data_IF_094802335166
#
_entry.id   IF_094802335166
#
_cell.length_a   1.000
_cell.length_b   1.000
_cell.length_c   1.000
_cell.angle_alpha   90.00
_cell.angle_beta   90.00
_cell.angle_gamma   90.00
#
_symmetry.space_group_name_H-M   'P 1'
#
loop_
_entity.id
_entity.type
_entity.pdbx_description
1 polymer ?
#
# COMPACT_ATOMS: atom_id res chain seq x y z
N UNK A 1 103.62 -36.30 -53.33
CA UNK A 1 102.72 -35.22 -54.21
C UNK A 1 101.73 -35.49 -54.24
N UNK A 2 101.15 -36.55 -54.57
CA UNK A 2 99.89 -37.67 -54.60
C UNK A 2 98.83 -37.21 -53.78
N UNK A 3 99.37 -37.77 -52.34
CA UNK A 3 98.80 -37.60 -50.97
C UNK A 3 98.01 -36.07 -50.65
N UNK A 4 99.01 -35.23 -51.10
CA UNK A 4 98.81 -33.10 -50.27
C UNK A 4 97.56 -33.18 -51.54
N UNK A 5 97.85 -33.64 -52.61
CA UNK A 5 96.56 -32.89 -53.73
C UNK A 5 95.21 -34.12 -53.21
N UNK A 6 95.06 -35.22 -52.81
CA UNK A 6 93.83 -35.61 -51.86
C UNK A 6 93.63 -35.17 -50.89
N UNK A 7 94.43 -34.33 -50.07
CA UNK A 7 94.21 -34.14 -48.74
C UNK A 7 93.33 -32.56 -48.74
N UNK A 8 93.70 -31.80 -49.88
CA UNK A 8 93.95 -30.49 -50.52
C UNK A 8 91.93 -30.35 -51.34
N UNK A 9 91.89 -31.78 -52.00
CA UNK A 9 90.79 -31.84 -52.51
C UNK A 9 89.55 -32.20 -51.29
N UNK A 10 89.91 -33.13 -50.25
CA UNK A 10 89.14 -33.51 -49.09
C UNK A 10 88.63 -31.91 -48.45
N UNK A 11 89.76 -30.99 -47.60
CA UNK A 11 89.48 -30.18 -47.52
C UNK A 11 88.73 -29.04 -48.35
N UNK A 12 88.81 -28.98 -49.23
CA UNK A 12 87.82 -28.34 -50.55
C UNK A 12 86.48 -28.87 -50.16
N UNK A 13 85.97 -29.65 -50.18
CA UNK A 13 84.77 -30.75 -50.12
C UNK A 13 84.48 -30.49 -48.64
N UNK A 14 85.15 -30.44 -47.73
CA UNK A 14 84.63 -29.98 -46.36
C UNK A 14 84.23 -28.77 -46.52
N UNK A 15 84.92 -27.69 -46.81
CA UNK A 15 84.68 -26.35 -46.91
C UNK A 15 83.36 -26.13 -47.49
N UNK A 16 83.66 -26.70 -48.43
CA UNK A 16 82.51 -26.70 -49.74
C UNK A 16 80.87 -27.11 -49.01
N UNK A 17 80.78 -28.17 -48.30
CA UNK A 17 79.64 -28.72 -47.22
C UNK A 17 79.52 -27.53 -45.88
N UNK A 18 80.33 -27.55 -45.56
CA UNK A 18 80.14 -25.96 -44.63
C UNK A 18 79.75 -24.82 -44.69
N UNK A 19 80.26 -24.78 -46.05
CA UNK A 19 79.61 -22.79 -46.70
C UNK A 19 78.22 -23.44 -46.91
N UNK A 20 78.11 -24.32 -47.75
CA UNK A 20 76.81 -25.19 -47.97
C UNK A 20 75.90 -24.82 -46.63
N UNK A 21 75.92 -25.41 -45.64
CA UNK A 21 75.10 -25.63 -44.44
C UNK A 21 74.73 -24.15 -43.56
N UNK A 22 76.03 -23.31 -43.98
CA UNK A 22 76.15 -22.21 -43.40
C UNK A 22 75.02 -21.35 -44.29
N UNK A 23 75.02 -21.38 -45.41
CA UNK A 23 73.54 -20.88 -46.27
C UNK A 23 72.56 -21.40 -46.02
N UNK A 24 72.48 -22.82 -45.84
CA UNK A 24 70.84 -23.28 -45.51
C UNK A 24 70.49 -22.69 -44.23
N UNK A 25 71.38 -22.61 -43.35
CA UNK A 25 71.15 -22.19 -42.04
C UNK A 25 70.88 -20.24 -41.71
N UNK A 26 71.73 -19.83 -42.69
CA UNK A 26 71.05 -18.04 -43.02
C UNK A 26 69.64 -18.16 -43.81
N UNK A 27 69.17 -19.44 -44.79
CA UNK A 27 68.05 -18.75 -45.16
C UNK A 27 66.78 -19.39 -44.47
N UNK A 28 67.14 -20.64 -43.76
CA UNK A 28 66.18 -20.97 -42.35
C UNK A 28 66.00 -20.10 -41.84
N UNK A 29 67.05 -18.98 -40.89
CA UNK A 29 67.05 -18.01 -39.98
C UNK A 29 65.91 -17.09 -40.62
N UNK A 30 66.42 -16.41 -41.86
CA UNK A 30 65.66 -15.35 -42.00
C UNK A 30 63.94 -15.71 -42.45
N UNK A 31 63.91 -16.90 -42.96
CA UNK A 31 62.44 -17.77 -42.85
C UNK A 31 61.73 -17.37 -41.30
N UNK A 32 62.43 -18.09 -40.02
CA UNK A 32 61.88 -18.14 -39.34
C UNK A 32 61.89 -16.69 -38.62
N UNK A 33 62.47 -15.60 -39.00
CA UNK A 33 62.28 -14.17 -38.72
C UNK A 33 61.39 -13.71 -39.34
N UNK A 34 60.93 -13.73 -40.91
CA UNK A 34 59.61 -13.77 -41.37
C UNK A 34 58.70 -14.25 -40.59
N UNK A 35 59.07 -15.27 -40.42
CA UNK A 35 57.58 -16.26 -39.41
C UNK A 35 57.14 -16.04 -38.32
N UNK A 36 58.10 -15.25 -37.44
CA UNK A 36 57.85 -14.16 -36.58
C UNK A 36 57.32 -13.17 -36.61
N UNK A 37 57.75 -12.19 -37.27
CA UNK A 37 57.36 -10.99 -37.24
C UNK A 37 55.27 -11.44 -38.28
N UNK A 38 55.58 -12.30 -38.81
CA UNK A 38 54.05 -12.32 -38.96
C UNK A 38 52.99 -12.77 -38.13
N UNK A 39 53.75 -13.34 -37.30
CA UNK A 39 52.90 -14.00 -35.97
C UNK A 39 52.64 -12.69 -35.30
N UNK A 40 53.94 -12.23 -34.66
CA UNK A 40 53.42 -10.77 -33.94
C UNK A 40 52.64 -9.85 -34.22
N UNK A 41 52.30 -10.04 -35.83
CA UNK A 41 51.09 -8.74 -36.25
C UNK A 41 50.14 -9.36 -36.42
N UNK A 42 50.05 -10.83 -36.58
CA UNK A 42 48.73 -12.03 -36.56
C UNK A 42 48.13 -11.62 -34.64
N UNK A 43 49.58 -11.59 -34.25
CA UNK A 43 48.68 -11.50 -32.56
C UNK A 43 48.45 -10.21 -32.15
N UNK A 44 48.70 -8.88 -32.21
CA UNK A 44 48.68 -7.78 -32.47
C UNK A 44 47.02 -7.88 -32.94
N UNK A 45 46.95 -8.04 -34.21
CA UNK A 45 45.43 -7.88 -34.80
C UNK A 45 44.27 -8.56 -34.08
N UNK A 46 44.83 -10.03 -33.55
CA UNK A 46 43.92 -10.50 -32.29
C UNK A 46 43.64 -10.15 -31.34
N UNK A 47 44.90 -8.82 -30.78
CA UNK A 47 44.34 -8.71 -29.94
C UNK A 47 43.39 -7.23 -29.35
N UNK A 48 43.50 -6.72 -30.62
CA UNK A 48 42.48 -5.54 -31.19
C UNK A 48 41.47 -5.69 -31.15
N UNK A 49 41.18 -7.15 -32.37
CA UNK A 49 39.86 -7.56 -32.06
C UNK A 49 39.20 -7.87 -30.84
N UNK A 50 39.91 -8.86 -29.82
CA UNK A 50 39.83 -9.06 -28.26
C UNK A 50 39.04 -8.20 -27.32
N UNK A 51 39.78 -6.93 -27.82
CA UNK A 51 40.01 -5.61 -26.40
C UNK A 51 38.13 -5.34 -26.98
N UNK A 52 38.45 -5.22 -28.87
CA UNK A 52 37.22 -4.27 -29.19
C UNK A 52 35.84 -5.16 -28.77
N UNK A 53 35.73 -6.74 -28.79
CA UNK A 53 34.79 -7.64 -28.40
C UNK A 53 34.71 -7.38 -27.12
N UNK A 54 35.54 -7.21 -26.31
CA UNK A 54 35.70 -6.55 -24.83
C UNK A 54 34.86 -5.85 -24.54
N UNK A 55 34.96 -4.68 -25.20
CA UNK A 55 34.72 -3.54 -24.81
C UNK A 55 33.00 -3.53 -25.28
N UNK A 56 33.08 -4.45 -26.33
CA UNK A 56 30.98 -3.84 -27.08
C UNK A 56 30.51 -4.79 -26.17
N UNK A 57 30.98 -5.79 -25.80
CA UNK A 57 30.10 -6.49 -24.38
C UNK A 57 29.99 -5.96 -23.42
N UNK A 58 30.55 -5.05 -23.06
CA UNK A 58 30.64 -4.04 -21.75
C UNK A 58 29.71 -3.19 -21.84
N UNK A 59 29.77 -2.95 -22.94
CA UNK A 59 28.57 -1.60 -23.57
C UNK A 59 27.13 -2.84 -23.70
N UNK A 60 26.97 -3.16 -24.13
CA UNK A 60 25.80 -4.49 -24.29
C UNK A 60 25.51 -4.97 -22.75
N UNK A 61 26.17 -5.13 -21.74
CA UNK A 61 25.71 -5.78 -20.27
C UNK A 61 25.17 -4.02 -19.69
N UNK A 62 25.73 -2.84 -20.07
CA UNK A 62 25.52 -1.74 -18.90
C UNK A 62 24.05 -1.06 -20.25
N UNK A 63 23.96 -1.59 -21.47
CA UNK A 63 22.35 -1.19 -21.69
C UNK A 63 21.98 -1.92 -21.81
N UNK A 64 21.66 -3.09 -21.81
CA UNK A 64 21.00 -4.42 -21.09
C UNK A 64 20.31 -4.09 -19.77
N UNK A 65 21.11 -3.78 -18.75
CA UNK A 65 20.80 -3.34 -17.45
C UNK A 65 20.22 -2.22 -17.00
N UNK A 66 20.24 -1.22 -17.49
CA UNK A 66 19.55 -0.16 -17.99
C UNK A 66 18.38 -0.21 -18.52
N UNK A 67 18.10 -1.00 -20.25
CA UNK A 67 16.61 -1.62 -20.50
C UNK A 67 15.85 -2.84 -19.39
N UNK A 68 16.43 -3.06 -18.82
CA UNK A 68 15.62 -3.86 -17.55
C UNK A 68 15.41 -2.98 -16.30
N UNK A 69 16.00 -2.47 -16.10
CA UNK A 69 15.59 -1.41 -15.01
C UNK A 69 14.38 -0.32 -15.28
N UNK A 70 14.69 -0.04 -16.91
CA UNK A 70 13.24 0.51 -17.49
C UNK A 70 12.01 0.12 -17.66
N UNK A 71 12.13 -1.43 -17.79
CA UNK A 71 11.31 -2.47 -18.32
C UNK A 71 10.52 -2.67 -16.83
N UNK A 72 11.04 -2.67 -15.96
CA UNK A 72 10.91 -3.03 -14.31
C UNK A 72 9.96 -1.47 -14.32
N UNK A 73 10.54 -0.36 -14.38
CA UNK A 73 9.65 0.54 -13.86
C UNK A 73 8.67 1.12 -14.81
N UNK A 74 8.43 0.79 -16.32
CA UNK A 74 7.33 0.92 -16.88
C UNK A 74 6.13 -0.42 -16.46
N UNK A 75 6.81 -1.53 -16.07
CA UNK A 75 5.49 -2.64 -15.88
C UNK A 75 5.12 -2.28 -14.19
N UNK A 76 5.19 -1.30 -13.29
CA UNK A 76 5.18 -0.87 -12.38
C UNK A 76 4.05 0.42 -12.66
N UNK A 77 4.83 1.27 -12.99
CA UNK A 77 4.06 2.76 -13.57
C UNK A 77 2.43 2.08 -14.26
N UNK A 78 2.33 1.42 -15.02
CA UNK A 78 1.16 0.57 -15.51
C UNK A 78 0.00 -0.19 -14.89
N UNK A 79 0.39 -1.25 -14.35
CA UNK A 79 -0.88 -1.76 -13.21
C UNK A 79 -0.82 -1.45 -12.08
N UNK A 80 -0.03 -1.26 -11.23
CA UNK A 80 -0.38 -0.91 -9.45
C UNK A 80 -1.17 0.48 -9.47
N UNK A 81 -0.84 1.71 -10.38
CA UNK A 81 -2.10 2.50 -9.68
C UNK A 81 -3.56 2.35 -10.40
N UNK A 82 -3.55 1.39 -11.54
CA UNK A 82 -5.28 1.10 -12.04
C UNK A 82 -5.80 0.22 -10.81
N UNK A 83 -5.35 -0.59 -10.22
CA UNK A 83 -5.79 -1.41 -9.12
C UNK A 83 -5.81 -0.26 -7.82
N UNK A 84 -5.15 0.36 -7.63
CA UNK A 84 -5.19 1.19 -6.02
C UNK A 84 -6.35 1.96 -6.51
N UNK A 85 -6.55 2.35 -7.67
CA UNK A 85 -7.65 3.51 -8.00
C UNK A 85 -8.92 2.86 -8.51
N UNK A 86 -9.06 1.78 -8.68
CA UNK A 86 -10.22 0.81 -8.86
C UNK A 86 -10.79 0.52 -7.13
N UNK A 87 -10.72 0.58 -6.24
CA UNK A 87 -10.05 0.18 -4.95
C UNK A 87 -10.42 1.19 -4.59
N UNK A 88 -10.29 2.41 -4.46
CA UNK A 88 -10.07 3.81 -3.78
C UNK A 88 -11.79 3.74 -4.56
N UNK A 89 -11.95 3.91 -5.89
CA UNK A 89 -13.47 4.24 -6.26
C UNK A 89 -14.18 3.41 -5.64
N UNK A 90 -14.29 2.32 -5.22
CA UNK A 90 -14.90 1.47 -5.08
C UNK A 90 -15.66 1.67 -3.27
N UNK A 91 -14.82 2.43 -2.65
CA UNK A 91 -14.20 2.89 -1.11
C UNK A 91 -14.98 4.48 -1.30
N UNK A 92 -14.78 4.99 -2.42
CA UNK A 92 -15.87 5.86 -2.41
C UNK A 92 -16.85 6.16 -1.99
N UNK A 93 -17.69 5.30 -3.41
CA UNK A 93 -19.18 5.19 -3.73
C UNK A 93 -19.38 4.54 -2.14
N UNK A 94 -18.91 3.64 -1.69
CA UNK A 94 -19.34 3.25 -0.19
C UNK A 94 -19.05 4.21 0.56
N UNK A 95 -18.28 5.18 0.95
CA UNK A 95 -18.58 6.13 2.08
C UNK A 95 -19.47 6.68 1.23
N UNK A 96 -19.66 7.26 0.35
CA UNK A 96 -21.02 8.53 -0.40
C UNK A 96 -21.87 7.78 0.23
N UNK A 97 -22.50 6.24 0.40
CA UNK A 97 -23.09 5.67 1.12
C UNK A 97 -23.82 6.06 2.39
N UNK A 98 -22.45 5.74 3.41
CA UNK A 98 -22.46 5.84 4.46
C UNK A 98 -22.80 7.08 5.17
N UNK A 99 -22.78 8.13 4.92
CA UNK A 99 -22.19 9.67 4.85
C UNK A 99 -24.11 9.87 4.42
N UNK A 100 -24.63 9.51 3.21
CA UNK A 100 -26.16 9.79 2.80
C UNK A 100 -26.94 9.22 3.87
N UNK A 101 -26.73 8.02 3.81
CA UNK A 101 -27.65 6.97 4.85
C UNK A 101 -27.84 7.93 6.71
N UNK A 102 -26.26 8.49 7.15
CA UNK A 102 -26.05 8.78 8.39
C UNK A 102 -27.06 10.09 8.43
N UNK A 103 -27.01 11.45 7.00
CA UNK A 103 -27.60 12.62 6.89
C UNK A 103 -29.00 11.91 6.83
N UNK A 104 -29.86 10.77 6.27
CA UNK A 104 -31.10 10.70 5.98
C UNK A 104 -31.84 10.58 7.66
N UNK A 105 -30.95 9.38 8.75
CA UNK A 105 -31.19 9.05 9.96
C UNK A 105 -31.36 9.99 10.73
N UNK A 106 -30.06 11.16 10.85
CA UNK A 106 -30.19 12.33 11.38
C UNK A 106 -31.79 13.23 11.42
N UNK A 107 -31.62 13.50 9.47
CA UNK A 107 -32.97 14.27 9.45
C UNK A 107 -34.05 13.80 9.97
N UNK A 108 -33.99 12.62 9.68
CA UNK A 108 -35.73 11.68 10.36
C UNK A 108 -35.30 11.59 11.43
N UNK A 109 -34.37 11.40 12.32
CA UNK A 109 -34.79 12.12 13.85
C UNK A 109 -34.72 13.34 14.64
N UNK A 110 -34.10 14.51 13.80
CA UNK A 110 -34.98 15.85 13.80
C UNK A 110 -36.50 15.78 13.73
N UNK A 111 -36.59 14.84 12.83
CA UNK A 111 -38.60 15.12 12.43
C UNK A 111 -38.99 14.78 13.39
N UNK A 112 -38.86 13.84 14.12
CA UNK A 112 -39.19 12.92 15.13
C UNK A 112 -39.20 13.61 16.16
N UNK A 113 -38.27 14.00 16.61
CA UNK A 113 -38.05 15.06 17.60
C UNK A 113 -38.66 16.07 17.93
N UNK A 114 -38.58 17.48 16.44
CA UNK A 114 -39.51 18.06 16.75
C UNK A 114 -41.10 17.51 16.83
N UNK A 115 -41.72 16.40 16.45
CA UNK A 115 -42.80 16.13 16.01
C UNK A 115 -43.24 15.95 17.86
N UNK A 116 -42.50 15.25 18.32
CA UNK A 116 -42.44 15.00 20.24
C UNK A 116 -42.71 16.43 20.84
N UNK A 117 -41.81 16.90 20.31
CA UNK A 117 -41.69 18.28 21.24
C UNK A 117 -43.22 19.10 20.81
N UNK A 118 -43.81 19.74 19.33
CA UNK A 118 -44.66 20.05 18.96
C UNK A 118 -46.20 19.70 19.50
N UNK A 119 -45.96 18.04 19.58
CA UNK A 119 -47.19 17.06 20.17
C UNK A 119 -47.51 17.01 21.35
N UNK A 120 -46.47 17.66 22.47
CA UNK A 120 -46.07 17.94 23.91
C UNK A 120 -47.18 19.02 24.17
N UNK A 121 -46.74 20.24 23.10
CA UNK A 121 -47.55 21.42 23.50
C UNK A 121 -48.60 21.50 23.16
N UNK A 122 -49.10 20.51 22.15
CA UNK A 122 -50.41 20.79 21.81
C UNK A 122 -51.08 19.84 22.34
N UNK A 123 -50.69 18.86 22.97
CA UNK A 123 -51.45 18.35 24.56
C UNK A 123 -51.66 19.09 25.74
N UNK A 124 -50.81 20.23 25.98
CA UNK A 124 -51.04 21.08 26.98
C UNK A 124 -52.00 22.54 26.60
N UNK A 125 -52.17 22.45 24.97
CA UNK A 125 -52.81 24.08 24.23
C UNK A 125 -54.32 23.15 24.17
N UNK A 126 -54.66 21.76 23.98
CA UNK A 126 -55.90 21.33 24.22
C UNK A 126 -56.71 21.59 25.67
N UNK A 127 -57.06 22.34 25.22
CA UNK A 127 -58.26 23.14 26.90
C UNK A 127 -59.00 22.00 27.13
N UNK A 128 -58.47 21.07 28.28
CA UNK A 128 -59.42 19.85 28.56
C UNK A 128 -60.51 20.67 29.37
N UNK A 129 -61.46 20.91 29.26
CA UNK A 129 -62.92 21.37 29.79
C UNK A 129 -63.25 20.55 31.44
N UNK A 130 -62.34 21.07 32.23
CA UNK A 130 -62.01 20.42 33.50
C UNK A 130 -63.87 20.11 34.02
N UNK A 131 -64.91 21.44 33.62
CA UNK A 131 -66.12 21.12 34.65
C UNK A 131 -66.77 19.58 34.50
N UNK A 132 -66.39 19.03 34.16
CA UNK A 132 -67.20 17.80 33.19
C UNK A 132 -66.44 16.57 33.45
N UNK A 133 -65.01 16.80 33.58
CA UNK A 133 -64.56 15.25 33.15
C UNK A 133 -64.10 14.73 34.59
N UNK A 134 -64.68 13.48 34.70
CA UNK A 134 -64.24 12.10 35.78
C UNK A 134 -62.53 12.31 36.09
N UNK A 135 -61.99 11.86 37.08
CA UNK A 135 -60.82 12.19 37.10
C UNK A 135 -60.19 10.67 36.56
N UNK A 136 -61.05 9.77 35.87
CA UNK A 136 -60.24 8.43 34.91
C UNK A 136 -60.04 9.14 34.01
N UNK A 137 -61.34 10.23 33.12
CA UNK A 137 -60.40 10.39 31.93
C UNK A 137 -59.71 11.42 31.76
N UNK A 138 -59.69 12.09 32.56
CA UNK A 138 -57.98 13.23 33.00
C UNK A 138 -56.84 12.07 32.95
N UNK A 139 -56.90 10.88 33.95
CA UNK A 139 -55.68 9.47 33.89
C UNK A 139 -56.23 9.31 32.26
N UNK A 140 -56.44 9.13 31.61
CA UNK A 140 -56.69 8.41 29.98
C UNK A 140 -56.23 9.49 29.20
N UNK A 141 -56.64 10.55 28.72
CA UNK A 141 -55.72 11.48 28.47
C UNK A 141 -54.01 11.67 28.49
N UNK A 142 -54.02 11.93 29.90
CA UNK A 142 -52.57 12.55 30.24
C UNK A 142 -51.19 10.70 30.07
N UNK A 143 -51.99 9.33 29.86
CA UNK A 143 -51.24 8.42 29.45
C UNK A 143 -51.43 8.23 28.15
N UNK A 144 -52.07 8.90 27.06
CA UNK A 144 -52.13 8.26 25.84
C UNK A 144 -51.14 9.73 25.34
N UNK A 145 -51.09 10.55 26.07
CA UNK A 145 -50.44 12.12 25.78
C UNK A 145 -49.05 11.42 25.87
N UNK A 146 -48.82 11.10 27.02
CA UNK A 146 -47.15 10.41 27.56
C UNK A 146 -46.54 9.53 26.27
N UNK A 147 -47.85 8.35 26.34
CA UNK A 147 -47.23 7.22 25.34
C UNK A 147 -46.81 7.77 24.06
N UNK A 148 -47.59 8.53 23.52
CA UNK A 148 -47.57 9.02 22.00
C UNK A 148 -46.24 10.15 22.25
N UNK A 149 -46.39 10.85 23.06
CA UNK A 149 -44.30 11.60 23.00
C UNK A 149 -43.33 10.34 23.30
N UNK A 150 -43.63 9.51 24.49
CA UNK A 150 -42.43 8.48 24.92
C UNK A 150 -42.06 7.59 23.12
N UNK A 151 -43.36 7.26 22.43
CA UNK A 151 -42.73 6.90 21.17
C UNK A 151 -41.96 7.41 20.20
N UNK A 152 -42.51 8.69 20.01
CA UNK A 152 -41.43 9.69 19.09
C UNK A 152 -40.45 10.20 19.66
N UNK A 153 -40.19 9.63 20.99
CA UNK A 153 -38.85 10.03 21.29
C UNK A 153 -38.19 9.35 22.19
N UNK A 154 -38.24 7.75 21.24
CA UNK A 154 -37.84 6.59 20.97
C UNK A 154 -37.44 6.51 20.03
N UNK A 155 -38.24 7.02 19.03
CA UNK A 155 -38.26 6.85 17.25
C UNK A 155 -37.11 7.76 16.93
N UNK A 156 -36.95 9.00 17.51
CA UNK A 156 -35.57 9.81 17.39
C UNK A 156 -34.34 9.42 18.13
N UNK A 157 -34.46 9.00 19.42
CA UNK A 157 -33.10 8.28 19.80
C UNK A 157 -33.03 6.81 18.56
N UNK A 158 -33.56 6.00 18.51
CA UNK A 158 -32.99 5.20 17.45
C UNK A 158 -32.57 5.88 16.03
N UNK A 159 -32.89 6.64 15.40
CA UNK A 159 -32.84 7.22 14.30
C UNK A 159 -31.53 8.02 14.44
N UNK A 160 -31.24 8.58 15.50
CA UNK A 160 -29.82 9.20 16.09
C UNK A 160 -28.96 8.59 16.39
N UNK A 161 -28.77 7.51 16.95
CA UNK A 161 -28.39 6.29 17.25
C UNK A 161 -27.68 5.76 15.77
N UNK A 162 -28.65 5.21 14.78
CA UNK A 162 -28.31 4.87 13.87
C UNK A 162 -27.15 5.80 13.35
N UNK A 163 -27.92 7.46 12.78
CA UNK A 163 -26.62 8.15 12.29
C UNK A 163 -25.11 8.47 12.83
N UNK A 164 -25.35 8.31 14.16
CA UNK A 164 -23.99 7.68 14.64
C UNK A 164 -23.67 6.99 14.40
N UNK A 165 -23.96 5.41 14.23
CA UNK A 165 -22.94 4.36 13.56
C UNK A 165 -22.87 4.40 11.97
N UNK A 166 -23.39 4.75 11.42
CA UNK A 166 -23.39 5.58 9.88
C UNK A 166 -21.92 6.37 10.00
N UNK A 167 -22.06 7.56 11.12
CA UNK A 167 -20.71 8.38 11.06
C UNK A 167 -19.88 7.55 10.97
N UNK A 168 -19.63 7.29 12.06
CA UNK A 168 -18.30 5.57 13.19
C UNK A 168 -17.38 5.42 12.07
N UNK A 169 -18.32 5.10 10.95
CA UNK A 169 -17.97 3.95 10.18
C UNK A 169 -18.09 5.23 8.94
N UNK A 170 -18.12 6.04 8.58
CA UNK A 170 -17.69 7.01 7.25
C UNK A 170 -16.33 7.71 7.75
N UNK A 171 -16.14 7.62 8.93
CA UNK A 171 -14.76 7.85 9.36
C UNK A 171 -13.63 7.02 9.49
N UNK A 172 -13.78 5.62 10.39
CA UNK A 172 -13.16 4.49 9.67
C UNK A 172 -12.96 4.21 8.12
N UNK A 173 -13.80 4.61 7.47
CA UNK A 173 -13.71 4.47 5.57
C UNK A 173 -12.59 5.42 4.98
N UNK A 174 -12.43 6.46 6.14
CA UNK A 174 -12.07 8.08 5.81
C UNK A 174 -10.38 7.68 5.92
N UNK A 175 -10.51 7.04 7.56
CA UNK A 175 -9.21 6.79 7.36
C UNK A 175 -8.17 5.78 6.47
N UNK A 176 -9.20 4.68 6.21
CA UNK A 176 -8.50 3.88 5.51
C UNK A 176 -8.38 3.86 3.79
N UNK A 177 -9.50 5.19 3.58
CA UNK A 177 -8.82 5.04 2.08
C UNK A 177 -7.50 6.25 1.75
N UNK A 178 -7.03 7.05 3.54
CA UNK A 178 -6.36 8.04 3.84
C UNK A 178 -4.70 7.18 3.79
N UNK A 179 -5.02 5.72 4.41
CA UNK A 179 -3.86 5.20 4.24
C UNK A 179 -3.09 4.17 3.24
N UNK A 180 -4.47 4.24 2.20
CA UNK A 180 -4.11 3.50 0.75
C UNK A 180 -3.78 4.53 -0.01
N UNK A 181 -4.22 5.64 -0.14
CA UNK A 181 -3.42 6.68 -0.90
C UNK A 181 -2.38 6.81 -0.54
N UNK A 182 -1.57 6.64 1.09
CA UNK A 182 -0.04 6.98 1.31
C UNK A 182 0.68 5.75 0.88
N UNK A 183 -0.10 4.34 0.67
CA UNK A 183 0.19 3.33 -0.15
C UNK A 183 0.44 3.53 -1.44
N UNK A 184 -0.34 4.13 -2.28
CA UNK A 184 -0.20 4.44 -3.67
C UNK A 184 0.88 5.44 -3.89
N UNK A 185 0.94 6.63 -3.04
CA UNK A 185 2.22 7.44 -3.50
C UNK A 185 3.60 6.48 -3.28
N UNK A 186 3.77 6.04 -2.19
CA UNK A 186 4.62 4.64 -2.15
C UNK A 186 5.07 4.25 -2.66
N UNK A 187 4.34 3.25 -3.50
CA UNK A 187 4.63 2.57 -4.60
C UNK A 187 4.77 3.55 -5.97
N UNK A 188 4.43 4.30 -5.91
CA UNK A 188 4.75 5.36 -7.13
C UNK A 188 5.95 5.84 -6.99
N UNK A 189 6.76 6.24 -5.37
CA UNK A 189 7.95 6.99 -5.49
C UNK A 189 9.11 5.92 -5.55
N UNK A 190 8.90 4.95 -4.77
CA UNK A 190 9.81 3.79 -4.20
C UNK A 190 9.72 2.17 -4.88
N UNK A 191 8.40 2.15 -5.68
CA UNK A 191 7.80 0.86 -6.50
C UNK A 191 9.15 0.36 -7.30
N UNK A 192 9.92 0.68 -7.57
CA UNK A 192 11.25 0.65 -8.35
C UNK A 192 12.23 -0.16 -7.55
N UNK A 193 12.46 0.29 -6.38
CA UNK A 193 13.34 -0.18 -5.72
C UNK A 193 12.58 -1.33 -4.25
N UNK A 194 11.53 -0.87 -3.80
CA UNK A 194 10.69 -1.12 -3.02
C UNK A 194 10.87 -2.98 -3.23
N UNK A 195 11.22 -3.40 -1.82
CA UNK A 195 10.91 -4.95 -1.62
C UNK A 195 9.38 -5.69 -1.04
N UNK A 196 9.02 -7.02 -1.18
CA UNK A 196 7.74 -7.48 -0.84
C UNK A 196 7.37 -6.84 0.48
N UNK A 197 8.18 -7.08 1.24
CA UNK A 197 8.37 -6.39 2.57
C UNK A 197 7.99 -5.26 2.98
N UNK A 198 8.14 -4.52 2.58
CA UNK A 198 8.13 -2.74 2.72
C UNK A 198 6.54 -2.67 1.95
N UNK A 199 6.63 -3.06 0.28
CA UNK A 199 5.10 -2.76 0.45
C UNK A 199 3.83 -3.49 1.25
N UNK A 200 3.85 -4.71 1.77
CA UNK A 200 2.87 -5.20 3.31
C UNK A 200 3.36 -4.36 4.32
N UNK A 201 4.32 -3.87 4.78
CA UNK A 201 4.17 -2.92 5.52
C UNK A 201 3.79 -1.63 6.10
N UNK A 202 3.45 -0.54 4.60
CA UNK A 202 2.55 -0.03 4.08
C UNK A 202 1.45 -0.23 3.96
N UNK A 203 1.00 -1.22 3.25
CA UNK A 203 -0.68 -1.68 3.74
C UNK A 203 -1.16 -2.02 4.60
N UNK A 204 0.17 -2.78 5.65
CA UNK A 204 -0.43 -3.26 6.88
C UNK A 204 -1.47 -2.83 7.82
N UNK A 205 -1.72 -1.60 7.46
CA UNK A 205 -2.49 -0.65 8.54
C UNK A 205 -3.80 -0.31 7.90
N UNK A 206 -3.76 -0.53 6.76
CA UNK A 206 -5.05 -0.01 5.80
C UNK A 206 -6.22 -1.37 6.68
N UNK A 207 -5.63 -2.38 6.87
CA UNK A 207 -6.70 -3.46 7.72
C UNK A 207 -7.22 -3.15 8.70
N UNK A 208 -7.63 -2.18 9.24
CA UNK A 208 -8.18 -1.74 10.66
C UNK A 208 -9.70 -1.99 10.77
N UNK A 209 -10.26 -3.24 10.63
CA UNK A 209 -11.35 -3.94 10.03
C UNK A 209 -12.13 -4.30 11.67
N UNK A 210 -11.39 -4.00 12.76
CA UNK A 210 -11.77 -4.93 13.99
C UNK A 210 -12.94 -3.79 14.50
N UNK A 211 -13.23 -2.94 14.76
CA UNK A 211 -14.15 -2.25 15.40
C UNK A 211 -14.99 -1.73 14.72
N UNK A 212 -16.01 -2.27 13.80
CA UNK A 212 -17.04 -1.95 13.57
C UNK A 212 -18.35 -1.25 14.00
N UNK A 213 -18.62 -0.04 13.55
CA UNK A 213 -19.82 0.55 15.26
C UNK A 213 -21.28 -0.38 14.64
N UNK A 214 -21.49 -1.26 14.04
CA UNK A 214 -22.68 -2.28 13.40
C UNK A 214 -22.65 -3.52 14.28
N UNK A 215 -20.72 -3.80 14.71
CA UNK A 215 -20.52 -5.05 15.90
C UNK A 215 -21.05 -4.91 17.20
N UNK A 216 -21.66 -3.80 17.74
CA UNK A 216 -21.87 -3.13 18.60
C UNK A 216 -23.26 -3.48 19.15
N UNK A 217 -23.56 -4.20 19.97
CA UNK A 217 -25.16 -4.33 20.33
C UNK A 217 -25.65 -2.95 20.45
N UNK A 218 -27.07 -2.81 19.51
CA UNK A 218 -27.83 -2.14 18.92
C UNK A 218 -28.35 -1.02 20.88
N UNK A 219 -27.83 -0.30 21.56
CA UNK A 219 -27.67 0.09 22.83
C UNK A 219 -29.53 0.96 22.94
N UNK A 220 -30.27 -0.44 23.54
CA UNK A 220 -31.41 0.25 23.54
C UNK A 220 -31.48 1.34 24.30
N UNK A 221 -32.56 2.42 24.17
CA UNK A 221 -32.51 3.86 25.34
C UNK A 221 -32.31 2.80 26.28
N UNK A 222 -32.02 3.49 27.84
CA UNK A 222 -31.81 3.36 28.89
C UNK A 222 -33.28 2.98 29.62
N UNK A 223 -33.16 1.82 29.83
CA UNK A 223 -34.70 1.70 30.44
C UNK A 223 -34.57 2.10 31.94
N UNK A 224 -36.26 2.00 32.68
CA UNK A 224 -36.05 3.18 33.74
C UNK A 224 -35.30 2.69 34.59
N UNK A 225 -34.61 1.26 34.69
CA UNK A 225 -33.65 0.82 35.88
C UNK A 225 -32.09 1.43 35.35
N UNK A 226 -31.93 1.32 34.35
CA UNK A 226 -30.91 1.90 34.15
C UNK A 226 -30.40 3.34 34.72
N UNK A 227 -31.55 3.91 34.16
CA UNK A 227 -31.43 5.70 34.90
C UNK A 227 -32.28 5.21 36.63
N UNK A 228 -31.94 4.62 37.07
CA UNK A 228 -32.87 4.49 38.57
C UNK A 228 -31.37 4.41 38.65
N UNK A 229 -30.50 3.37 38.58
CA UNK A 229 -29.22 2.89 39.08
C UNK A 229 -28.21 3.86 38.80
N UNK A 230 -28.24 4.62 37.32
CA UNK A 230 -27.14 5.57 37.30
C UNK A 230 -27.50 6.82 38.45
N UNK A 231 -28.37 6.95 38.55
CA UNK A 231 -29.07 8.21 39.53
C UNK A 231 -28.84 7.87 41.05
N UNK A 232 -28.95 6.38 41.55
CA UNK A 232 -28.79 5.69 42.66
C UNK A 232 -27.19 5.58 43.04
N UNK A 233 -26.54 5.69 41.79
CA UNK A 233 -25.33 5.46 41.69
C UNK A 233 -24.47 7.17 42.30
N UNK A 234 -25.11 8.21 41.41
CA UNK A 234 -24.77 9.98 41.82
C UNK A 234 -25.37 10.07 43.13
N UNK A 235 -26.07 9.21 44.07
CA UNK A 235 -26.84 10.03 45.13
C UNK A 235 -26.21 9.21 45.84
N UNK A 236 -25.43 8.03 45.66
CA UNK A 236 -23.99 7.65 47.16
C UNK A 236 -23.25 8.50 47.60
N UNK A 237 -23.44 9.42 48.60
CA UNK A 237 -22.33 10.14 49.05
C UNK A 237 -20.91 9.34 49.22
N UNK A 238 -20.31 10.46 48.81
CA UNK A 238 -18.46 10.21 49.13
C UNK A 238 -18.21 10.07 50.39
N UNK A 239 -18.22 9.16 50.82
CA UNK A 239 -17.78 8.40 52.15
C UNK A 239 -16.81 7.40 51.97
N UNK A 240 -15.22 7.70 51.67
CA UNK A 240 -14.04 6.84 52.05
C UNK A 240 -12.83 7.92 51.47
N UNK A 241 -12.39 8.86 52.31
CA UNK A 241 -11.50 8.85 52.27
C UNK A 241 -11.12 10.00 53.84
N UNK A 242 -10.94 8.82 54.56
CA UNK A 242 -10.25 9.41 56.12
C UNK A 242 -10.04 7.97 56.80
N UNK A 243 -8.79 7.41 56.44
CA UNK A 243 -8.36 6.24 57.66
C UNK A 243 -7.04 5.24 57.02
N UNK A 244 -5.85 6.26 57.38
CA UNK A 244 -4.71 5.76 57.53
C UNK A 244 -3.80 6.85 57.95
N UNK A 245 -3.51 6.84 59.44
CA UNK A 245 -2.70 6.92 60.32
C UNK A 245 -1.82 5.44 60.56
#
# INVERSE_FOLDING_TARGET
MNELIKEQKHLREIMRSYTKRLLEAEESKATLHLRNENLEKLNSEKEAIIEQAVSRIKQLEASNSELQSRVQQERIDEKIPGYVDSVKSELSSDDLYFIKMSQVWAFSGCIFGLLAVCASFYTLYATIDFNNVKGFELFYFFTRGLIGISILSWLAYICLGNSKKYTHESILRKDRRHALMFGQVFLQIYGSTSTKEDAVLVFKDWNMSGNSAFSDKTELPPGIQSLWDSTKEKLKPSTAEKAQE
#
